data_IF_252897973940
#
_entry.id   IF_252897973940
#
_cell.length_a   1.000
_cell.length_b   1.000
_cell.length_c   1.000
_cell.angle_alpha   90.00
_cell.angle_beta   90.00
_cell.angle_gamma   90.00
#
_symmetry.space_group_name_H-M   'P 1'
#
loop_
_entity.id
_entity.type
_entity.pdbx_description
1 polymer ?
#
# COMPACT_ATOMS: atom_id res chain seq x y z
N UNK A 1 -15.49 5.21 22.69
CA UNK A 1 -14.05 5.48 22.45
C UNK A 1 -13.75 6.73 21.70
N UNK A 2 -12.60 7.55 21.87
CA UNK A 2 -12.94 9.08 21.73
C UNK A 2 -12.12 9.54 20.13
N UNK A 3 -13.10 11.03 19.79
CA UNK A 3 -12.71 11.25 18.26
C UNK A 3 -11.38 10.69 18.45
N UNK A 4 -10.06 11.46 18.72
CA UNK A 4 -8.65 11.28 18.55
C UNK A 4 -8.34 9.93 18.47
N UNK A 5 -8.50 9.28 19.22
CA UNK A 5 -8.48 7.53 18.82
C UNK A 5 -9.18 6.73 17.54
N UNK A 6 -10.25 7.72 17.13
CA UNK A 6 -11.04 7.27 15.68
C UNK A 6 -10.27 7.62 14.67
N UNK A 7 -9.43 8.80 14.74
CA UNK A 7 -9.21 9.10 13.86
C UNK A 7 -7.68 8.61 13.49
N UNK A 8 -6.78 8.29 14.62
CA UNK A 8 -5.74 7.36 14.50
C UNK A 8 -5.74 6.48 13.61
N UNK A 9 -6.93 5.47 14.25
CA UNK A 9 -7.42 4.29 13.69
C UNK A 9 -7.89 4.37 11.85
N UNK A 10 -8.80 5.25 11.70
CA UNK A 10 -8.65 5.68 10.62
C UNK A 10 -7.41 5.70 9.35
N UNK A 11 -6.50 6.48 10.39
CA UNK A 11 -5.46 7.16 9.25
C UNK A 11 -4.28 5.29 9.11
N UNK A 12 -4.63 4.63 10.23
CA UNK A 12 -4.01 3.56 9.97
C UNK A 12 -4.80 2.65 8.81
N UNK A 13 -5.49 2.36 8.74
CA UNK A 13 -6.36 2.32 7.86
C UNK A 13 -6.46 2.59 6.35
N UNK A 14 -6.13 3.69 6.11
CA UNK A 14 -5.77 4.74 4.82
C UNK A 14 -4.56 4.03 4.63
N UNK A 15 -3.68 4.18 5.24
CA UNK A 15 -2.11 3.59 5.38
C UNK A 15 -1.64 2.22 4.33
N UNK A 16 -2.80 1.53 5.43
CA UNK A 16 -3.01 0.14 4.52
C UNK A 16 -3.39 -0.12 3.04
N UNK A 17 -4.32 0.99 3.35
CA UNK A 17 -4.60 0.55 1.76
C UNK A 17 -4.04 1.23 0.84
N UNK A 18 -3.04 2.56 0.99
CA UNK A 18 -2.03 3.20 0.15
C UNK A 18 -1.23 1.92 -0.11
N UNK A 19 -0.97 1.60 0.88
CA UNK A 19 0.68 0.40 0.61
C UNK A 19 0.33 -0.67 -0.43
N UNK A 20 -0.88 -1.05 -0.04
CA UNK A 20 -1.34 -2.45 -0.85
C UNK A 20 -2.25 -1.91 -2.10
N UNK A 21 -2.59 -0.81 -2.61
CA UNK A 21 -3.20 -0.26 -3.81
C UNK A 21 -2.31 0.38 -4.77
N UNK A 22 -1.54 -1.03 -5.57
CA UNK A 22 -0.34 -1.23 -6.32
C UNK A 22 -1.05 -0.98 -7.95
N UNK A 23 -0.49 -0.02 -8.62
CA UNK A 23 -1.23 -0.25 -10.07
C UNK A 23 -1.23 -1.26 -10.54
N UNK A 24 -2.35 -1.82 -11.77
CA UNK A 24 -2.14 -3.07 -12.32
C UNK A 24 -1.00 -2.99 -13.43
N UNK A 25 0.15 -3.83 -13.69
CA UNK A 25 1.48 -4.10 -14.48
C UNK A 25 0.34 -3.86 -15.89
N UNK A 26 1.37 -3.60 -16.99
CA UNK A 26 1.52 -4.24 -17.95
C UNK A 26 1.15 -5.35 -18.05
N UNK A 27 0.63 -6.02 -19.36
CA UNK A 27 0.63 -7.59 -19.90
C UNK A 27 1.90 -8.06 -19.95
N UNK A 28 3.31 -7.37 -20.04
CA UNK A 28 4.57 -8.06 -19.74
C UNK A 28 4.94 -9.01 -18.60
N UNK A 29 5.26 -10.20 -19.47
CA UNK A 29 5.49 -11.10 -17.81
C UNK A 29 6.56 -10.64 -17.01
N UNK A 30 7.87 -9.51 -17.59
CA UNK A 30 8.52 -8.64 -16.34
C UNK A 30 7.69 -7.88 -15.52
N UNK A 31 7.10 -7.12 -16.23
CA UNK A 31 6.17 -6.20 -15.14
C UNK A 31 5.15 -6.93 -14.34
N UNK A 32 4.39 -8.29 -14.85
CA UNK A 32 3.28 -8.76 -13.85
C UNK A 32 4.27 -9.01 -12.72
N UNK A 33 5.95 -9.70 -12.58
CA UNK A 33 7.05 -9.94 -12.05
C UNK A 33 6.87 -9.57 -10.72
N UNK A 34 7.24 -8.21 -11.29
CA UNK A 34 7.62 -6.55 -10.82
C UNK A 34 6.81 -6.51 -9.65
N UNK A 35 5.07 -6.47 -10.47
CA UNK A 35 4.15 -6.09 -9.77
C UNK A 35 4.14 -7.41 -8.04
N UNK A 36 3.95 -8.71 -8.29
CA UNK A 36 3.88 -9.66 -7.63
C UNK A 36 4.69 -9.44 -6.73
N UNK A 37 6.21 -9.36 -7.06
CA UNK A 37 6.90 -9.02 -5.97
C UNK A 37 7.11 -8.09 -4.94
N UNK A 38 6.46 -6.88 -5.39
CA UNK A 38 6.22 -5.28 -4.73
C UNK A 38 5.42 -5.66 -3.95
N UNK A 39 4.11 -5.98 -4.39
CA UNK A 39 2.83 -6.57 -3.75
C UNK A 39 3.24 -7.35 -2.24
N UNK A 40 3.62 -8.16 -2.37
CA UNK A 40 3.98 -9.06 -1.56
C UNK A 40 5.02 -9.10 -0.46
N UNK A 41 6.18 -8.09 -0.94
CA UNK A 41 6.73 -7.07 0.05
C UNK A 41 6.36 -6.24 0.58
N UNK A 42 5.30 -5.33 0.09
CA UNK A 42 4.23 -4.34 0.78
C UNK A 42 3.22 -5.29 1.38
N UNK A 43 2.87 -5.94 1.16
CA UNK A 43 2.10 -7.11 2.50
C UNK A 43 2.75 -7.99 3.50
N UNK A 44 3.85 -7.91 3.29
CA UNK A 44 4.10 -8.96 4.15
C UNK A 44 5.08 -7.01 5.19
N UNK A 45 5.46 -6.66 4.90
CA UNK A 45 6.01 -5.19 5.73
C UNK A 45 4.39 -4.47 6.43
N UNK A 46 3.55 -4.35 6.10
CA UNK A 46 2.23 -4.32 6.49
C UNK A 46 1.41 -4.95 7.60
N UNK A 47 1.83 -6.49 7.33
CA UNK A 47 1.36 -7.31 8.34
C UNK A 47 2.83 -7.64 9.48
N UNK A 48 3.39 -6.70 9.42
CA UNK A 48 4.77 -7.26 10.42
C UNK A 48 4.47 -5.58 11.04
N UNK A 49 3.99 -4.44 10.54
CA UNK A 49 3.91 -3.26 11.42
C UNK A 49 2.97 -3.29 12.12
N UNK A 50 1.65 -4.07 11.66
CA UNK A 50 0.27 -4.20 12.46
C UNK A 50 0.60 -4.93 13.55
N UNK A 51 1.42 -6.21 13.11
CA UNK A 51 1.80 -6.97 14.24
C UNK A 51 2.26 -6.30 15.61
N UNK A 52 3.75 -5.82 15.10
CA UNK A 52 4.33 -5.38 16.15
C UNK A 52 3.42 -3.56 17.06
N UNK A 53 2.38 -3.15 16.13
CA UNK A 53 1.88 -2.11 16.56
C UNK A 53 0.56 -3.06 17.89
N UNK A 54 0.59 -4.17 17.35
CA UNK A 54 -0.79 -4.48 18.17
C UNK A 54 -0.07 -5.27 19.78
N UNK A 55 1.60 -5.84 19.86
CA UNK A 55 2.22 -6.66 21.12
C UNK A 55 2.90 -5.16 21.55
N UNK A 56 3.31 -4.08 21.08
CA UNK A 56 4.30 -3.48 20.94
C UNK A 56 4.09 -1.99 21.38
N UNK A 57 4.02 -0.73 20.50
CA UNK A 57 3.40 0.36 20.43
C UNK A 57 2.14 1.02 20.62
N UNK A 58 0.84 0.03 20.51
CA UNK A 58 -0.37 0.22 20.58
C UNK A 58 -0.45 1.68 20.36
N UNK A 59 -0.04 2.22 19.45
CA UNK A 59 -0.58 3.30 18.88
C UNK A 59 -0.55 3.49 17.29
N UNK A 60 -1.57 3.63 16.89
CA UNK A 60 -1.77 3.54 15.34
C UNK A 60 -1.64 4.46 14.46
N UNK A 61 -0.93 5.78 15.07
CA UNK A 61 -0.51 6.54 14.62
C UNK A 61 0.81 6.32 14.11
N UNK A 62 1.87 5.53 14.90
CA UNK A 62 3.05 5.25 14.76
C UNK A 62 3.55 4.10 13.74
N UNK A 63 2.24 3.11 13.61
CA UNK A 63 2.21 2.50 12.51
C UNK A 63 1.69 2.52 11.38
N UNK A 64 1.16 3.63 10.83
CA UNK A 64 0.58 4.64 9.89
C UNK A 64 1.75 5.07 9.47
N UNK A 65 2.44 5.75 9.83
CA UNK A 65 3.39 6.17 9.62
C UNK A 65 5.31 5.29 9.03
N UNK A 66 4.71 4.28 9.89
CA UNK A 66 5.79 2.74 9.60
C UNK A 66 5.73 2.58 8.20
N UNK A 67 4.64 2.36 7.71
CA UNK A 67 3.61 2.21 6.49
C UNK A 67 4.16 2.62 5.21
N UNK A 68 3.83 3.79 5.85
CA UNK A 68 3.79 5.30 4.58
C UNK A 68 5.68 4.94 4.30
N UNK A 69 6.32 5.29 5.27
CA UNK A 69 7.87 5.18 5.22
C UNK A 69 8.31 4.13 4.51
N UNK A 70 7.79 2.86 4.77
CA UNK A 70 8.06 1.92 4.10
C UNK A 70 7.51 1.72 2.24
N UNK A 71 6.42 2.15 2.40
CA UNK A 71 6.22 2.60 1.15
C UNK A 71 6.86 3.36 0.30
N UNK A 72 7.21 4.16 0.32
CA UNK A 72 7.96 5.11 0.01
C UNK A 72 9.13 4.89 -0.64
N UNK A 73 10.13 3.87 0.45
CA UNK A 73 11.30 3.18 0.23
C UNK A 73 10.59 2.00 -0.70
N UNK A 74 9.61 1.05 -1.43
CA UNK A 74 9.60 0.44 -2.49
C UNK A 74 8.66 1.06 -3.64
N UNK A 75 9.10 2.01 -4.35
CA UNK A 75 8.73 3.02 -5.30
C UNK A 75 7.78 1.57 -6.32
N UNK A 76 6.94 1.80 -7.19
CA UNK A 76 6.52 1.41 -8.53
C UNK A 76 7.64 1.59 -9.38
N UNK A 77 8.22 0.47 -10.39
CA UNK A 77 9.32 0.15 -11.00
C UNK A 77 8.35 -0.38 -11.95
N UNK A 78 7.84 -0.66 -12.71
CA UNK A 78 7.17 -1.43 -13.59
C UNK A 78 6.26 -0.48 -14.54
N UNK A 79 5.74 -0.58 -15.64
CA UNK A 79 5.09 -0.28 -16.51
C UNK A 79 3.80 -0.42 -15.96
N UNK A 80 2.80 0.70 -15.43
CA UNK A 80 1.56 0.34 -15.10
C UNK A 80 0.74 -0.13 -16.46
N UNK A 81 -0.15 -0.80 -16.35
CA UNK A 81 -1.76 -0.68 -17.12
C UNK A 81 -2.44 0.97 -17.47
N UNK A 82 -1.77 1.13 -18.76
CA UNK A 82 -2.83 2.30 -19.28
C UNK A 82 -3.88 1.87 -20.14
N UNK A 83 -5.58 2.05 -19.37
CA UNK A 83 -6.20 1.76 -20.37
C UNK A 83 -6.90 2.64 -21.35
N UNK A 84 -6.29 2.90 -22.51
CA UNK A 84 -6.11 2.70 -23.86
C UNK A 84 -7.49 3.41 -23.97
N UNK A 85 -8.29 4.40 -23.76
CA UNK A 85 -9.89 4.91 -23.51
C UNK A 85 -9.63 4.89 -25.31
N UNK A 86 -10.08 3.60 -25.84
CA UNK A 86 -10.66 3.27 -26.81
C UNK A 86 -12.37 4.26 -26.77
N UNK A 87 -12.48 5.16 -27.22
CA UNK A 87 -13.59 6.29 -27.21
C UNK A 87 -13.88 7.52 -27.73
N UNK A 88 -12.95 7.54 -28.77
CA UNK A 88 -12.55 9.16 -29.68
C UNK A 88 -13.45 8.92 -30.82
N UNK A 89 -14.59 8.03 -31.01
CA UNK A 89 -14.96 8.24 -32.20
C UNK A 89 -16.76 8.36 -32.23
N UNK A 90 -17.24 9.42 -31.92
CA UNK A 90 -18.47 9.99 -32.95
C UNK A 90 -18.31 11.23 -32.76
#
# INVERSE_FOLDING_TARGET
>A
MNKPTETAHADLLDAIVEALNVPLPSIAEADERLYYRLLERRALAVRIIVQINRTVTRDPSVAADAIRTRTAEEPVTYTPFEDVKDGGVR
#
